data_IF_044077260919
#
_entry.id   IF_044077260919
#
_cell.length_a   1.000
_cell.length_b   1.000
_cell.length_c   1.000
_cell.angle_alpha   90.00
_cell.angle_beta   90.00
_cell.angle_gamma   90.00
#
_symmetry.space_group_name_H-M   'P 1'
#
loop_
_entity.id
_entity.type
_entity.pdbx_description
1 polymer ?
#
# COMPACT_ATOMS: atom_id res chain seq x y z
N UNK A 1 2.66 -5.58 45.51
CA UNK A 1 3.02 -6.25 44.58
C UNK A 1 3.09 -4.92 43.37
N UNK A 2 3.33 -4.12 43.20
CA UNK A 2 3.06 -2.71 41.95
C UNK A 2 3.60 -2.59 41.02
N UNK A 3 2.91 -2.97 39.75
CA UNK A 3 3.91 -3.09 38.62
C UNK A 3 3.69 -1.78 37.94
N UNK A 4 4.64 -1.04 38.15
CA UNK A 4 4.87 0.49 37.80
C UNK A 4 4.87 0.30 35.93
N UNK A 5 3.90 0.48 35.04
CA UNK A 5 4.13 1.02 33.91
C UNK A 5 4.84 1.91 33.78
N UNK A 6 6.15 2.02 33.57
CA UNK A 6 7.26 2.98 33.04
C UNK A 6 7.22 2.60 31.44
N UNK A 7 6.19 3.28 31.07
CA UNK A 7 6.95 3.35 29.57
C UNK A 7 7.77 4.69 29.65
N UNK A 8 9.15 4.38 29.10
CA UNK A 8 10.51 4.83 29.16
C UNK A 8 10.41 5.53 27.78
N UNK A 9 9.52 6.75 28.19
CA UNK A 9 9.48 7.53 26.85
C UNK A 9 10.90 7.90 26.45
N UNK A 10 11.94 7.84 25.44
CA UNK A 10 13.24 8.24 24.91
C UNK A 10 13.21 9.76 24.81
N UNK A 11 14.12 10.77 25.75
CA UNK A 11 14.03 12.01 25.53
C UNK A 11 14.68 12.47 24.09
N UNK A 12 14.93 11.86 23.76
CA UNK A 12 15.50 11.89 22.11
C UNK A 12 14.10 12.06 21.47
N UNK A 13 13.71 11.49 21.16
CA UNK A 13 12.08 11.08 20.83
C UNK A 13 11.33 12.17 20.82
N UNK A 14 11.27 12.55 21.90
CA UNK A 14 10.14 13.67 22.57
C UNK A 14 11.07 15.21 22.64
N UNK A 15 12.81 15.20 22.26
CA UNK A 15 12.76 16.63 21.80
C UNK A 15 13.12 16.42 20.18
N UNK A 16 13.14 15.38 19.63
CA UNK A 16 12.49 15.55 18.15
C UNK A 16 11.12 15.53 17.95
N UNK A 17 9.89 15.29 18.66
CA UNK A 17 8.70 15.70 18.28
C UNK A 17 8.80 17.19 18.65
N UNK A 18 9.44 17.57 19.74
CA UNK A 18 9.17 18.98 19.86
C UNK A 18 9.41 20.24 18.84
N UNK A 19 10.95 19.62 18.22
CA UNK A 19 11.51 20.13 17.49
C UNK A 19 10.25 20.30 15.59
N UNK A 20 9.79 18.58 15.30
CA UNK A 20 8.74 18.36 14.26
C UNK A 20 7.54 19.65 14.74
N UNK A 21 7.31 19.20 15.74
CA UNK A 21 5.86 20.37 16.09
C UNK A 21 6.20 21.72 16.04
N UNK A 22 6.92 22.26 15.83
CA UNK A 22 7.63 23.58 15.21
C UNK A 22 7.64 23.92 14.05
N UNK A 23 8.04 22.91 12.92
CA UNK A 23 7.45 22.70 11.73
C UNK A 23 5.83 22.48 11.29
N UNK A 24 5.65 23.94 11.49
CA UNK A 24 4.23 23.65 11.41
C UNK A 24 3.86 23.86 9.54
N UNK A 25 3.16 22.77 9.49
CA UNK A 25 2.81 22.61 7.64
C UNK A 25 1.66 24.27 7.23
N UNK A 26 2.76 24.68 6.53
CA UNK A 26 1.89 26.02 5.70
C UNK A 26 0.28 25.64 5.80
N UNK A 27 -0.45 26.69 5.70
CA UNK A 27 -1.97 26.66 5.87
C UNK A 27 -2.58 26.54 4.03
N UNK A 28 -3.06 25.62 4.08
CA UNK A 28 -3.48 25.21 2.46
C UNK A 28 -2.56 24.62 1.82
N UNK A 29 -1.47 23.95 2.24
CA UNK A 29 -0.42 23.02 1.57
C UNK A 29 -1.16 21.27 1.14
N UNK A 30 -1.89 21.06 2.02
CA UNK A 30 -2.72 19.79 2.37
C UNK A 30 -3.63 20.10 1.28
N UNK A 31 -4.79 21.43 1.05
CA UNK A 31 -5.59 21.48 -0.26
C UNK A 31 -4.55 21.31 -1.82
N UNK A 32 -3.87 22.28 -1.77
CA UNK A 32 -2.64 22.33 -2.99
C UNK A 32 -2.57 20.91 -3.68
N UNK A 33 -2.05 20.33 -2.57
CA UNK A 33 -1.86 18.77 -2.54
C UNK A 33 -3.04 17.53 -2.89
N UNK A 34 -3.68 17.83 -2.58
CA UNK A 34 -5.09 17.39 -2.45
C UNK A 34 -5.40 17.64 -3.85
N UNK A 35 -5.82 18.72 -4.21
CA UNK A 35 -5.87 19.23 -6.20
C UNK A 35 -5.14 19.06 -6.76
N UNK A 36 -4.09 19.08 -6.81
CA UNK A 36 -2.46 18.09 -7.69
C UNK A 36 -3.00 16.90 -7.56
N UNK A 37 -3.38 16.04 -6.57
CA UNK A 37 -3.65 14.97 -6.79
C UNK A 37 -4.65 14.46 -7.59
N UNK A 38 -5.95 15.52 -7.01
CA UNK A 38 -7.05 14.96 -8.01
C UNK A 38 -6.72 15.39 -9.36
N UNK A 39 -6.29 16.35 -9.80
CA UNK A 39 -5.25 16.04 -11.45
C UNK A 39 -5.17 14.90 -11.55
N UNK A 40 -4.09 14.28 -11.01
CA UNK A 40 -3.44 13.35 -11.53
C UNK A 40 -4.04 11.99 -11.79
N UNK A 41 -5.12 11.89 -10.32
CA UNK A 41 -5.76 10.91 -10.90
C UNK A 41 -7.18 10.80 -10.58
N UNK A 42 -8.31 11.11 -11.91
CA UNK A 42 -9.09 11.58 -11.80
C UNK A 42 -10.25 10.53 -11.43
N UNK A 43 -11.38 10.53 -10.86
CA UNK A 43 -11.91 9.79 -10.23
C UNK A 43 -12.39 9.02 -10.85
N UNK A 44 -12.20 7.07 -11.47
CA UNK A 44 -12.74 6.38 -12.16
C UNK A 44 -14.27 6.62 -12.45
N UNK A 45 -14.80 7.23 -13.26
CA UNK A 45 -16.47 7.33 -13.45
C UNK A 45 -16.89 6.19 -13.79
N UNK A 46 -17.98 5.44 -12.53
CA UNK A 46 -17.86 4.34 -12.68
C UNK A 46 -19.30 4.59 -13.40
N UNK A 47 -19.33 3.70 -14.66
CA UNK A 47 -20.87 3.53 -15.67
C UNK A 47 -22.05 3.57 -15.21
N UNK A 48 -22.20 2.85 -13.82
CA UNK A 48 -23.52 2.38 -12.77
C UNK A 48 -24.16 4.11 -12.81
N UNK A 49 -23.17 5.08 -12.97
CA UNK A 49 -24.25 6.75 -12.61
C UNK A 49 -24.20 7.14 -13.84
N UNK A 50 -24.26 6.51 -14.91
CA UNK A 50 -25.02 7.26 -16.24
C UNK A 50 -26.52 6.19 -16.59
N UNK A 51 -26.15 4.99 -15.91
CA UNK A 51 -27.33 4.44 -15.34
C UNK A 51 -28.74 4.93 -14.82
N UNK A 52 -27.99 5.30 -14.11
CA UNK A 52 -29.31 6.14 -12.62
C UNK A 52 -30.13 7.25 -12.86
N UNK A 53 -30.02 7.80 -13.91
CA UNK A 53 -30.68 9.58 -14.47
C UNK A 53 -31.73 8.75 -15.31
N UNK A 54 -32.25 7.76 -15.10
CA UNK A 54 -34.17 7.60 -16.33
C UNK A 54 -34.99 7.16 -15.07
N UNK A 55 -35.83 8.26 -14.52
CA UNK A 55 -36.75 7.71 -13.48
C UNK A 55 -37.60 6.88 -14.23
N UNK A 56 -37.06 5.72 -13.61
CA UNK A 56 -38.61 4.58 -13.98
C UNK A 56 -39.79 4.23 -13.55
N UNK A 57 -40.55 5.24 -14.35
CA UNK A 57 -41.93 4.66 -13.69
C UNK A 57 -42.32 3.31 -13.55
N UNK A 58 -42.90 2.94 -12.64
CA UNK A 58 -43.71 1.57 -12.31
C UNK A 58 -44.10 0.64 -13.29
N UNK A 59 -43.55 -0.61 -13.42
CA UNK A 59 -44.45 -1.86 -13.51
C UNK A 59 -43.34 -3.23 -13.17
N UNK A 60 -43.69 -4.23 -12.47
CA UNK A 60 -43.23 -5.43 -12.37
C UNK A 60 -42.04 -5.76 -12.17
N UNK A 61 -41.35 -6.67 -11.29
CA UNK A 61 -42.41 -8.14 -11.07
C UNK A 61 -41.49 -9.17 -11.17
N UNK A 62 -40.74 -9.80 -10.41
CA UNK A 62 -40.06 -11.01 -10.10
C UNK A 62 -38.99 -11.30 -10.72
N UNK A 63 -38.59 -11.19 -11.49
CA UNK A 63 -37.63 -11.68 -12.29
C UNK A 63 -36.13 -11.57 -11.55
N UNK A 64 -36.19 -10.74 -10.87
CA UNK A 64 -34.24 -10.50 -9.91
C UNK A 64 -34.09 -11.08 -9.29
N UNK A 65 -34.99 -12.13 -8.52
CA UNK A 65 -34.26 -13.23 -7.65
C UNK A 65 -33.01 -13.69 -7.76
N UNK A 66 -33.29 -14.65 -9.28
CA UNK A 66 -32.85 -15.61 -9.54
C UNK A 66 -31.06 -15.59 -10.03
N UNK A 67 -30.87 -14.03 -10.18
CA UNK A 67 -29.62 -13.64 -10.99
C UNK A 67 -28.80 -13.45 -9.88
N UNK A 68 -29.24 -13.12 -8.61
CA UNK A 68 -28.62 -12.81 -7.36
C UNK A 68 -27.65 -13.26 -6.98
N UNK A 69 -28.29 -14.98 -6.52
CA UNK A 69 -27.77 -15.94 -6.17
C UNK A 69 -26.81 -16.47 -7.50
N UNK A 70 -26.87 -16.48 -8.78
CA UNK A 70 -26.02 -16.74 -9.27
C UNK A 70 -24.80 -16.01 -9.23
N UNK A 71 -24.88 -14.89 -8.92
CA UNK A 71 -23.43 -14.03 -8.92
C UNK A 71 -22.50 -13.87 -7.69
N UNK A 72 -23.51 -14.31 -6.54
CA UNK A 72 -22.94 -13.91 -4.73
C UNK A 72 -21.66 -15.51 -5.17
N UNK A 73 -21.37 -16.90 -6.18
CA UNK A 73 -20.95 -17.88 -5.80
C UNK A 73 -19.57 -17.23 -6.54
N UNK A 74 -19.38 -16.48 -7.62
CA UNK A 74 -18.34 -16.02 -8.43
C UNK A 74 -18.27 -14.55 -8.23
N UNK A 75 -18.08 -13.93 -7.55
CA UNK A 75 -17.69 -12.78 -6.88
C UNK A 75 -15.99 -12.88 -6.11
N UNK A 76 -14.69 -12.80 -7.09
CA UNK A 76 -13.72 -12.68 -6.46
C UNK A 76 -13.71 -11.58 -5.83
N UNK A 77 -12.93 -11.92 -4.34
CA UNK A 77 -12.88 -10.76 -2.96
C UNK A 77 -12.80 -9.27 -3.97
N UNK A 78 -13.33 -8.37 -3.32
CA UNK A 78 -13.07 -7.07 -4.22
C UNK A 78 -12.20 -6.83 -2.64
N UNK A 79 -11.06 -6.07 -3.35
CA UNK A 79 -9.51 -6.12 -2.26
C UNK A 79 -9.50 -4.31 -2.46
N UNK A 80 -10.34 -4.03 -0.98
CA UNK A 80 -10.35 -2.79 -0.32
C UNK A 80 -9.15 -2.89 0.25
N UNK A 81 -8.37 -1.40 -0.32
CA UNK A 81 -7.95 -1.10 0.49
C UNK A 81 -6.98 0.37 -0.24
N UNK A 82 -7.73 1.36 -0.48
CA UNK A 82 -6.75 2.78 -0.87
C UNK A 82 -6.30 2.88 0.21
N UNK A 83 -5.40 2.24 0.64
CA UNK A 83 -3.76 3.43 1.88
C UNK A 83 -2.93 3.32 0.57
N UNK A 84 -2.36 4.53 0.64
CA UNK A 84 -1.22 5.17 0.18
C UNK A 84 -0.08 4.84 1.00
N UNK A 85 0.14 3.73 0.88
CA UNK A 85 1.17 2.78 1.89
C UNK A 85 1.63 1.29 1.73
N UNK A 86 2.80 0.99 0.84
CA UNK A 86 3.27 0.01 -0.33
C UNK A 86 2.40 -0.76 -0.47
N UNK A 87 1.74 -1.12 -1.08
CA UNK A 87 1.16 -2.43 -2.21
C UNK A 87 1.72 -3.45 -1.42
N UNK A 88 1.01 -4.41 -0.32
CA UNK A 88 1.30 -5.71 0.22
C UNK A 88 0.69 -6.35 -0.53
N UNK A 89 0.95 -7.46 -1.70
CA UNK A 89 0.38 -8.17 -2.18
C UNK A 89 1.06 -9.57 -1.19
N UNK A 90 0.05 -10.26 -0.52
CA UNK A 90 0.27 -11.58 -0.05
C UNK A 90 -0.14 -12.93 -0.90
N UNK A 91 1.58 -13.19 -1.29
CA UNK A 91 1.27 -14.73 -1.96
C UNK A 91 1.41 -15.64 -0.67
N UNK A 92 1.61 -16.77 -0.90
CA UNK A 92 1.68 -18.26 -0.07
C UNK A 92 2.98 -18.26 0.45
N UNK A 93 3.86 -17.44 -0.09
CA UNK A 93 5.48 -17.46 0.07
C UNK A 93 6.25 -16.24 0.97
N UNK A 94 5.39 -15.36 1.11
CA UNK A 94 5.04 -13.97 2.05
C UNK A 94 5.10 -12.67 1.35
N UNK A 95 5.81 -11.66 2.05
CA UNK A 95 4.69 -10.20 1.60
C UNK A 95 5.80 -9.68 0.83
N UNK A 96 5.15 -9.25 -0.38
CA UNK A 96 6.03 -8.65 -1.04
C UNK A 96 5.70 -7.02 -0.98
N UNK A 97 6.78 -5.84 -0.76
CA UNK A 97 6.40 -4.41 -0.82
C UNK A 97 7.12 -3.94 -1.97
N UNK A 98 5.48 -3.12 -2.69
CA UNK A 98 5.62 -2.83 -4.32
C UNK A 98 6.57 -1.77 -3.30
N UNK A 99 8.17 -1.46 -4.79
CA UNK A 99 8.61 -0.30 -4.97
C UNK A 99 8.31 0.43 -6.31
N UNK A 100 7.30 0.26 -7.10
CA UNK A 100 6.80 0.48 -7.76
C UNK A 100 5.30 0.71 -7.68
N UNK A 101 4.74 1.35 -8.69
CA UNK A 101 2.77 1.49 -8.68
C UNK A 101 2.43 0.27 -9.40
N UNK A 102 1.50 -0.16 -8.90
CA UNK A 102 0.75 -1.50 -9.47
C UNK A 102 0.76 -1.85 -10.88
N UNK A 103 0.28 -0.65 -11.25
CA UNK A 103 -0.13 -0.53 -12.74
C UNK A 103 1.29 -0.69 -13.56
N UNK A 104 2.17 -0.27 -13.36
CA UNK A 104 3.76 -0.64 -13.99
C UNK A 104 3.69 -1.98 -13.48
N UNK A 105 3.58 -2.46 -12.17
CA UNK A 105 3.94 -3.90 -12.22
C UNK A 105 3.39 -4.97 -12.79
N UNK A 106 1.90 -4.67 -12.99
CA UNK A 106 1.22 -5.61 -13.97
C UNK A 106 0.99 -5.27 -15.57
N UNK A 107 1.68 -4.16 -15.73
CA UNK A 107 2.04 -3.82 -17.25
C UNK A 107 3.60 -4.16 -17.59
N UNK A 108 4.01 -4.64 -16.91
CA UNK A 108 5.54 -5.52 -17.17
C UNK A 108 5.56 -6.94 -17.96
N UNK A 109 6.27 -6.96 -18.97
CA UNK A 109 5.85 -8.46 -20.07
C UNK A 109 6.72 -9.32 -19.99
N UNK A 110 7.75 -9.15 -19.33
CA UNK A 110 8.73 -10.29 -18.43
C UNK A 110 9.53 -10.12 -17.29
N UNK A 111 8.26 -9.82 -16.15
CA UNK A 111 9.49 -9.72 -14.97
C UNK A 111 10.03 -11.21 -14.64
N UNK A 112 11.15 -10.86 -13.69
CA UNK A 112 12.14 -11.94 -13.45
C UNK A 112 12.51 -11.79 -11.88
N UNK A 113 12.39 -12.75 -11.07
CA UNK A 113 12.84 -13.07 -9.84
C UNK A 113 14.25 -13.14 -9.40
N UNK A 114 15.08 -12.41 -8.61
CA UNK A 114 16.69 -12.32 -8.69
C UNK A 114 16.00 -12.46 -6.91
N UNK A 115 16.83 -12.95 -6.49
CA UNK A 115 18.06 -13.20 -5.20
C UNK A 115 19.02 -12.32 -4.95
N UNK A 116 18.95 -11.80 -4.38
CA UNK A 116 19.85 -10.59 -3.72
C UNK A 116 19.94 -10.17 -2.29
N UNK A 117 21.47 -10.07 -2.09
CA UNK A 117 21.44 -9.34 -0.60
C UNK A 117 21.07 -7.68 -0.57
N UNK A 118 20.59 -7.41 0.25
CA UNK A 118 19.75 -5.59 0.59
C UNK A 118 20.40 -5.52 1.98
N UNK A 119 20.90 -4.24 1.25
CA UNK A 119 21.49 -3.55 2.88
C UNK A 119 20.38 -3.44 4.15
N UNK A 120 20.18 -3.71 5.24
CA UNK A 120 18.90 -2.89 5.96
C UNK A 120 18.79 -1.83 6.19
N UNK A 121 19.84 -0.83 6.24
CA UNK A 121 19.96 0.45 5.94
C UNK A 121 18.94 0.65 4.59
N UNK A 122 19.20 -0.04 3.83
CA UNK A 122 18.15 0.65 2.71
C UNK A 122 16.25 0.00 2.73
N UNK A 123 16.57 -0.88 3.72
CA UNK A 123 15.17 -1.26 3.93
C UNK A 123 14.44 -0.54 4.90
N UNK A 124 14.72 0.24 5.68
CA UNK A 124 14.50 1.08 6.79
C UNK A 124 13.33 2.08 6.28
N UNK A 125 13.87 2.18 5.06
CA UNK A 125 12.65 3.50 4.29
C UNK A 125 11.52 2.64 4.26
N UNK A 126 11.24 1.01 4.00
CA UNK A 126 10.05 0.47 3.49
C UNK A 126 9.79 -0.15 5.54
N UNK A 127 10.59 0.46 6.19
CA UNK A 127 9.64 0.10 7.58
C UNK A 127 10.19 -1.19 8.52
N UNK A 128 11.51 -1.59 7.63
CA UNK A 128 11.88 -2.70 8.43
C UNK A 128 12.95 -2.00 9.73
N UNK A 129 13.04 -2.79 10.59
CA UNK A 129 13.82 -2.20 11.76
C UNK A 129 15.27 -1.79 11.45
N UNK A 130 15.43 -1.10 12.30
CA UNK A 130 17.03 -0.87 12.23
C UNK A 130 17.21 -0.65 13.70
N UNK A 131 18.38 -0.98 13.88
CA UNK A 131 19.18 -0.55 15.36
C UNK A 131 20.24 -0.49 15.03
N UNK A 132 21.46 0.37 16.12
CA UNK A 132 22.92 0.56 15.86
C UNK A 132 23.46 -1.14 15.53
N UNK A 133 23.00 -2.43 16.15
CA UNK A 133 23.47 -3.50 16.56
C UNK A 133 23.38 -4.11 14.99
N UNK A 134 22.31 -3.95 14.00
CA UNK A 134 22.23 -4.14 12.48
C UNK A 134 22.46 -3.57 11.62
N UNK A 135 22.50 -2.04 12.01
CA UNK A 135 22.70 -1.63 10.86
C UNK A 135 23.83 -1.71 9.68
N UNK A 136 25.00 -2.55 10.09
CA UNK A 136 25.99 -3.28 9.19
C UNK A 136 24.80 -4.37 8.39
N UNK A 137 24.23 -4.83 8.90
CA UNK A 137 23.96 -6.52 8.19
C UNK A 137 23.33 -6.07 6.91
N UNK A 138 23.36 -7.11 6.15
CA UNK A 138 22.25 -7.76 4.81
C UNK A 138 21.88 -8.54 5.07
N UNK A 139 20.37 -8.04 4.39
CA UNK A 139 18.84 -9.41 4.55
C UNK A 139 18.96 -10.10 3.17
N UNK A 140 18.65 -10.93 3.09
CA UNK A 140 18.25 -12.06 1.87
C UNK A 140 16.89 -11.62 1.36
N UNK A 141 17.06 -11.03 0.11
CA UNK A 141 15.87 -11.07 -0.43
C UNK A 141 15.83 -11.42 -1.54
N UNK A 142 14.45 -11.64 -2.19
CA UNK A 142 13.95 -12.29 -3.35
C UNK A 142 13.34 -10.87 -4.54
N UNK A 143 13.76 -9.84 -5.73
CA UNK A 143 13.47 -9.10 -5.98
C UNK A 143 12.62 -8.88 -7.43
N UNK A 144 11.34 -8.46 -7.46
CA UNK A 144 10.92 -8.99 -8.57
C UNK A 144 11.31 -7.39 -9.96
N UNK A 145 12.26 -8.05 -11.05
CA UNK A 145 12.97 -7.07 -11.46
C UNK A 145 12.00 -6.69 -13.30
N UNK A 146 12.31 -5.87 -13.67
CA UNK A 146 11.88 -5.26 -14.93
C UNK A 146 12.68 -6.14 -15.95
N UNK A 147 12.10 -6.15 -17.08
CA UNK A 147 13.16 -6.43 -18.13
C UNK A 147 14.40 -5.08 -18.20
N UNK A 148 14.17 -4.38 -18.13
CA UNK A 148 14.87 -3.21 -17.78
C UNK A 148 16.48 -3.21 -16.76
N UNK A 149 15.90 -3.83 -16.23
CA UNK A 149 16.52 -4.29 -15.04
C UNK A 149 16.05 -3.86 -13.95
N UNK A 150 15.40 -2.22 -13.77
CA UNK A 150 14.54 -1.96 -12.31
C UNK A 150 13.40 -3.07 -11.56
N UNK A 151 13.86 -2.33 -10.58
CA UNK A 151 13.59 -3.46 -9.15
C UNK A 151 11.72 -2.82 -9.50
N UNK A 152 11.43 -3.68 -8.94
CA UNK A 152 9.52 -3.03 -9.12
C UNK A 152 8.91 -3.59 -7.84
N UNK A 153 8.97 -5.14 -7.48
CA UNK A 153 8.78 -5.10 -5.77
C UNK A 153 9.93 -6.19 -5.12
N UNK A 154 9.69 -6.22 -3.81
CA UNK A 154 11.01 -7.00 -2.77
C UNK A 154 10.06 -7.85 -2.14
N UNK A 155 10.66 -8.68 -1.59
CA UNK A 155 10.25 -9.72 -0.64
C UNK A 155 11.21 -9.56 0.38
N UNK A 156 10.78 -10.30 1.88
CA UNK A 156 12.46 -10.63 2.11
C UNK A 156 12.42 -12.02 2.85
N UNK A 157 13.52 -13.21 2.18
CA UNK A 157 13.16 -14.34 2.04
C UNK A 157 13.77 -15.20 3.92
N UNK A 158 14.27 -14.33 4.57
CA UNK A 158 14.95 -14.65 6.20
C UNK A 158 15.17 -13.40 6.82
N UNK A 159 14.44 -12.79 7.62
CA UNK A 159 14.72 -12.27 8.44
C UNK A 159 15.47 -12.83 10.25
N UNK A 160 16.62 -12.74 9.54
CA UNK A 160 17.63 -13.46 10.87
C UNK A 160 18.08 -12.02 11.98
#
# INVERSE_FOLDING_TARGET
MDIRNTTDRDPLFDALRAEVGRLDAPRGVEKELLQAFAKLHPPKRRWYHRLAVRPAALAGGVVAGALVLAFAVRAPHPVEDGRAGALVALDGNGVFIALDSAERIAAEPAPRMVATDVPRTSLAALGVPLTPENAGDSVRAEMLVAADGQPLALRLSAIQ
#
